data_IF_275829007970
#
_entry.id   IF_275829007970
#
_cell.length_a   1.000
_cell.length_b   1.000
_cell.length_c   1.000
_cell.angle_alpha   90.00
_cell.angle_beta   90.00
_cell.angle_gamma   90.00
#
_symmetry.space_group_name_H-M   'P 1'
#
loop_
_entity.id
_entity.type
_entity.pdbx_description
1 polymer ?
#
# COMPACT_ATOMS: atom_id res chain seq x y z
N UNK A 1 26.48 -19.68 7.96
CA UNK A 1 24.63 -19.68 7.64
C UNK A 1 24.29 -20.86 8.06
N UNK A 2 23.62 -20.22 8.85
CA UNK A 2 22.39 -21.08 10.27
C UNK A 2 21.50 -21.44 9.25
N UNK A 3 21.99 -22.34 8.75
CA UNK A 3 20.10 -23.50 7.72
C UNK A 3 19.75 -23.73 8.84
N UNK A 4 19.42 -23.55 10.11
CA UNK A 4 18.78 -24.19 11.01
C UNK A 4 17.96 -22.79 11.85
N UNK A 5 18.06 -21.79 10.83
CA UNK A 5 17.35 -20.74 11.52
C UNK A 5 16.26 -20.33 10.89
N UNK A 6 15.91 -20.48 9.20
CA UNK A 6 15.20 -19.98 8.34
C UNK A 6 14.00 -21.00 8.60
N UNK A 7 13.75 -22.39 8.69
CA UNK A 7 12.51 -23.10 9.55
C UNK A 7 12.03 -22.44 9.94
N UNK A 8 12.28 -22.36 11.42
CA UNK A 8 12.13 -21.60 12.74
C UNK A 8 11.24 -20.55 12.76
N UNK A 9 12.46 -19.38 11.76
CA UNK A 9 11.26 -17.82 11.42
C UNK A 9 10.59 -18.46 10.08
N UNK A 10 10.28 -19.18 9.48
CA UNK A 10 9.01 -19.27 8.89
C UNK A 10 8.08 -19.96 9.51
N UNK A 11 8.26 -20.91 10.54
CA UNK A 11 6.96 -21.56 11.21
C UNK A 11 6.76 -20.77 12.25
N UNK A 12 7.51 -19.44 13.11
CA UNK A 12 7.07 -18.45 13.94
C UNK A 12 5.96 -17.60 13.06
N UNK A 13 6.57 -16.84 12.08
CA UNK A 13 5.71 -15.92 10.99
C UNK A 13 4.28 -16.57 10.60
N UNK A 14 4.03 -17.58 9.84
CA UNK A 14 2.82 -18.63 9.94
C UNK A 14 2.30 -18.76 10.93
N UNK A 15 2.92 -18.85 12.06
CA UNK A 15 1.92 -19.35 13.71
C UNK A 15 1.27 -17.60 13.78
N UNK A 16 1.95 -16.48 13.71
CA UNK A 16 1.59 -15.55 14.15
C UNK A 16 0.93 -15.41 12.79
N UNK A 17 0.97 -15.22 11.50
CA UNK A 17 0.06 -15.54 10.38
C UNK A 17 -1.89 -15.52 11.03
N UNK A 18 -1.75 -17.04 10.74
CA UNK A 18 -2.21 -18.10 11.46
C UNK A 18 -3.20 -17.15 12.86
N UNK A 19 -2.70 -17.33 13.96
CA UNK A 19 -3.36 -16.40 15.01
C UNK A 19 -4.04 -15.09 14.62
N UNK A 20 -2.87 -14.61 14.26
CA UNK A 20 -3.69 -12.82 13.55
C UNK A 20 -5.17 -12.91 12.14
N UNK A 21 -4.82 -14.16 11.71
CA UNK A 21 -5.96 -13.94 11.02
C UNK A 21 -7.36 -14.75 11.63
N UNK A 22 -6.90 -15.50 12.85
CA UNK A 22 -8.00 -16.36 13.36
C UNK A 22 -8.46 -15.05 14.50
N UNK A 23 -7.98 -14.29 15.04
CA UNK A 23 -8.53 -13.21 16.12
C UNK A 23 -9.55 -12.29 14.86
N UNK A 24 -8.92 -11.84 13.24
CA UNK A 24 -9.71 -11.27 13.08
C UNK A 24 -11.25 -11.98 12.45
N UNK A 25 -11.14 -12.74 12.28
CA UNK A 25 -12.20 -13.43 11.83
C UNK A 25 -12.85 -13.81 13.21
N UNK A 26 -12.83 -13.95 14.94
CA UNK A 26 -13.77 -14.23 15.90
C UNK A 26 -14.12 -12.75 16.08
N UNK A 27 -13.01 -11.51 16.06
CA UNK A 27 -13.59 -10.39 17.22
C UNK A 27 -13.63 -9.35 16.39
N UNK A 28 -13.38 -9.33 14.75
CA UNK A 28 -13.45 -8.26 13.53
C UNK A 28 -14.61 -8.71 12.82
N UNK A 29 -14.62 -9.34 11.66
CA UNK A 29 -15.12 -10.00 10.70
C UNK A 29 -14.68 -10.35 9.96
N UNK A 30 -15.43 -11.36 9.11
CA UNK A 30 -14.82 -11.93 7.89
C UNK A 30 -14.19 -11.54 6.72
N UNK A 31 -14.46 -9.92 6.55
CA UNK A 31 -14.06 -9.22 5.07
C UNK A 31 -12.55 -8.86 5.47
N UNK A 32 -12.41 -8.29 6.85
CA UNK A 32 -11.28 -7.82 6.77
C UNK A 32 -9.79 -9.10 7.13
N UNK A 33 -10.50 -10.02 7.61
CA UNK A 33 -9.76 -11.64 7.94
C UNK A 33 -9.59 -11.64 6.38
N UNK A 34 -10.46 -11.79 5.28
CA UNK A 34 -10.09 -11.70 3.84
C UNK A 34 -9.26 -11.22 3.39
N UNK A 35 -9.78 -9.61 3.15
CA UNK A 35 -8.51 -9.08 2.51
C UNK A 35 -7.42 -8.62 3.36
N UNK A 36 -6.78 -8.63 4.84
CA UNK A 36 -5.68 -8.97 5.52
C UNK A 36 -5.34 -10.74 4.47
N UNK A 37 -5.55 -11.54 4.80
CA UNK A 37 -5.05 -12.91 3.87
C UNK A 37 -4.23 -12.52 2.82
N UNK A 38 -5.50 -11.73 2.02
CA UNK A 38 -4.94 -11.51 0.39
C UNK A 38 -3.95 -10.80 0.26
N UNK A 39 -3.90 -9.96 1.58
CA UNK A 39 -3.06 -8.95 1.47
C UNK A 39 -1.44 -9.17 1.87
N UNK A 40 -1.63 -9.96 2.68
CA UNK A 40 -0.41 -10.85 3.30
C UNK A 40 0.29 -11.73 2.33
N UNK A 41 -0.59 -13.03 1.46
CA UNK A 41 -0.23 -13.76 0.75
C UNK A 41 0.50 -12.86 -0.93
N UNK A 42 -0.12 -11.67 -1.45
CA UNK A 42 0.16 -10.87 -2.51
C UNK A 42 1.78 -10.49 -1.81
N UNK A 43 1.96 -10.20 -0.57
CA UNK A 43 3.23 -9.30 -0.53
C UNK A 43 4.09 -10.76 -0.51
N UNK A 44 4.05 -11.55 0.77
CA UNK A 44 5.24 -12.44 0.61
C UNK A 44 5.55 -13.47 -0.16
N UNK A 45 4.43 -14.11 -1.14
CA UNK A 45 4.78 -14.92 -2.16
C UNK A 45 4.84 -13.87 -3.34
N UNK A 46 3.90 -13.35 -3.80
CA UNK A 46 3.43 -12.63 -4.92
C UNK A 46 4.91 -11.38 -5.45
N UNK A 47 5.25 -10.64 -4.25
CA UNK A 47 5.95 -9.43 -4.38
C UNK A 47 7.12 -9.82 -3.70
N UNK A 48 7.40 -10.66 -2.72
CA UNK A 48 8.94 -11.03 -2.09
C UNK A 48 9.28 -11.87 -3.03
N UNK A 49 8.83 -12.96 -3.69
CA UNK A 49 9.36 -14.01 -4.18
C UNK A 49 9.59 -13.97 -5.22
N UNK A 50 8.55 -13.04 -6.11
CA UNK A 50 8.84 -13.14 -7.65
C UNK A 50 8.82 -11.78 -8.05
N UNK A 51 7.80 -10.61 -7.73
CA UNK A 51 8.31 -9.49 -8.64
C UNK A 51 9.66 -8.44 -7.97
N UNK A 52 10.01 -8.59 -7.04
CA UNK A 52 10.72 -7.84 -6.24
C UNK A 52 12.13 -7.94 -7.06
N UNK A 53 12.43 -9.00 -7.90
CA UNK A 53 13.62 -9.33 -9.01
C UNK A 53 13.29 -9.52 -10.56
N UNK A 54 11.75 -9.17 -10.82
CA UNK A 54 11.48 -9.87 -12.06
C UNK A 54 11.24 -8.48 -12.54
N UNK A 55 10.73 -7.03 -12.55
CA UNK A 55 10.11 -5.74 -13.21
C UNK A 55 11.03 -4.92 -12.32
N UNK A 56 11.36 -3.75 -12.50
CA UNK A 56 11.76 -2.64 -12.24
C UNK A 56 10.41 -1.99 -11.85
N UNK A 57 9.40 -2.53 -11.92
CA UNK A 57 8.02 -1.41 -11.77
C UNK A 57 7.41 -2.67 -9.76
N UNK A 58 8.38 -3.00 -9.52
CA UNK A 58 8.64 -3.92 -8.38
C UNK A 58 8.00 -3.09 -7.02
N UNK A 59 8.32 -1.65 -6.73
CA UNK A 59 7.51 -0.73 -5.86
C UNK A 59 6.40 -0.13 -6.03
N UNK A 60 5.93 0.23 -7.35
CA UNK A 60 4.59 0.32 -7.86
C UNK A 60 3.71 -1.00 -7.14
N UNK A 61 4.20 -2.18 -7.55
CA UNK A 61 3.09 -3.18 -7.70
C UNK A 61 3.43 -3.74 -6.16
N UNK A 62 4.25 -3.73 -4.95
CA UNK A 62 4.84 -4.03 -3.90
C UNK A 62 3.82 -2.95 -3.08
N UNK A 63 3.64 -1.11 -3.91
CA UNK A 63 2.78 -0.21 -3.08
C UNK A 63 1.79 -0.64 -2.42
N UNK A 64 0.58 -1.51 -3.39
CA UNK A 64 -0.72 -1.90 -3.15
C UNK A 64 -0.45 -2.62 -2.06
N UNK A 65 0.33 -3.43 -1.19
CA UNK A 65 0.01 -4.12 0.10
C UNK A 65 0.15 -3.28 0.64
N UNK A 66 1.55 -2.21 1.11
CA UNK A 66 1.90 -1.11 1.63
C UNK A 66 0.58 -0.37 1.79
N UNK A 67 -0.34 -0.02 1.16
CA UNK A 67 -1.86 1.18 0.88
C UNK A 67 -2.60 -0.07 1.69
N UNK A 68 -2.85 -0.93 1.76
CA UNK A 68 -4.01 -1.72 2.13
C UNK A 68 -4.41 -1.63 3.64
N UNK A 69 -3.35 -0.90 4.92
CA UNK A 69 -3.92 -0.69 6.22
C UNK A 69 -5.02 -0.20 6.19
N UNK A 70 -4.86 1.40 5.92
CA UNK A 70 -6.47 1.85 6.34
C UNK A 70 -7.52 1.39 5.46
N UNK A 71 -6.96 0.62 4.49
CA UNK A 71 -8.88 -0.18 4.27
C UNK A 71 -9.21 -1.07 5.05
N UNK A 72 -8.15 -1.58 5.45
CA UNK A 72 -8.39 -2.67 6.70
C UNK A 72 -9.00 -2.46 7.68
N UNK A 73 -8.02 -1.19 8.06
CA UNK A 73 -8.42 -0.56 9.26
C UNK A 73 -10.05 -0.10 9.29
N UNK A 74 -10.53 0.65 8.25
CA UNK A 74 -11.66 0.87 7.77
C UNK A 74 -12.75 0.06 7.95
N UNK A 75 -12.53 -1.49 6.63
CA UNK A 75 -13.42 -2.63 7.08
C UNK A 75 -13.42 -3.29 8.57
N UNK A 76 -12.56 -2.98 8.85
CA UNK A 76 -12.51 -3.49 10.89
C UNK A 76 -13.82 -2.74 11.64
N UNK A 77 -14.20 -1.60 11.00
CA UNK A 77 -14.73 -0.78 11.51
C UNK A 77 -16.12 -1.06 11.03
N UNK A 78 -16.27 -0.91 9.77
CA UNK A 78 -17.80 -0.33 9.07
C UNK A 78 -18.14 -2.00 8.88
N UNK A 79 -17.39 -2.70 8.61
CA UNK A 79 -17.53 -4.07 8.08
C UNK A 79 -17.53 -4.11 6.24
N UNK A 80 -17.13 -3.15 5.85
CA UNK A 80 -17.60 -2.56 4.51
C UNK A 80 -16.50 -1.94 3.61
N UNK A 81 -16.42 -2.04 2.28
CA UNK A 81 -15.36 -1.53 1.52
C UNK A 81 -16.27 -0.02 0.80
N UNK A 82 -15.73 1.05 1.52
CA UNK A 82 -16.33 2.43 1.00
C UNK A 82 -15.67 3.36 0.46
N UNK A 83 -15.86 4.24 -0.35
CA UNK A 83 -15.11 5.16 -1.06
C UNK A 83 -14.00 5.64 -0.43
N UNK A 84 -14.36 5.79 0.68
CA UNK A 84 -14.00 6.94 1.67
C UNK A 84 -12.09 6.02 1.80
N UNK A 85 -12.43 4.86 1.94
CA UNK A 85 -11.27 3.36 2.37
C UNK A 85 -10.53 3.26 0.99
N UNK A 86 -11.70 3.63 -0.13
CA UNK A 86 -10.21 3.45 -1.41
C UNK A 86 -9.85 4.59 -1.41
N UNK A 87 -10.43 5.41 -1.27
CA UNK A 87 -9.28 6.83 -1.74
C UNK A 87 -8.15 7.13 -0.32
N UNK A 88 -7.88 6.65 0.72
CA UNK A 88 -7.24 6.41 1.81
C UNK A 88 -6.43 5.49 0.71
N UNK A 89 -6.50 4.83 0.38
CA UNK A 89 -5.40 3.75 -0.15
C UNK A 89 -4.47 3.91 -1.45
N UNK A 90 -5.74 4.96 -2.33
CA UNK A 90 -5.19 5.07 -3.76
C UNK A 90 -4.55 6.14 -3.29
N UNK A 91 -4.29 6.87 -2.18
CA UNK A 91 -3.45 7.97 -1.79
C UNK A 91 -2.20 7.70 -1.30
N UNK A 92 -2.48 6.41 -0.78
CA UNK A 92 -1.02 6.00 -0.30
C UNK A 92 -0.21 4.53 -1.26
N UNK A 93 -0.89 4.49 -2.21
CA UNK A 93 -0.38 3.55 -3.02
C UNK A 93 0.46 4.23 -4.11
N UNK A 94 -0.12 5.59 -4.55
CA UNK A 94 0.47 6.94 -5.59
C UNK A 94 1.58 7.35 -4.71
N UNK A 95 1.69 7.75 -3.87
CA UNK A 95 2.39 8.13 -2.89
C UNK A 95 3.70 7.35 -2.75
N UNK A 96 3.57 5.64 -2.66
CA UNK A 96 4.75 5.31 -2.13
C UNK A 96 5.73 4.63 -3.47
N UNK A 97 5.14 5.26 -4.72
CA UNK A 97 7.10 5.06 -5.99
C UNK A 97 7.47 6.46 -5.57
N UNK A 98 6.96 7.73 -6.02
CA UNK A 98 7.93 8.78 -5.70
C UNK A 98 9.01 8.68 -4.43
N UNK A 99 7.93 8.06 -3.18
CA UNK A 99 9.07 7.97 -1.78
C UNK A 99 10.24 7.29 -2.07
N UNK A 100 9.40 5.74 -2.57
CA UNK A 100 10.77 4.85 -2.62
C UNK A 100 11.80 4.82 -3.65
N UNK A 101 11.80 5.56 -4.80
CA UNK A 101 12.13 6.00 -6.22
C UNK A 101 13.25 7.00 -5.10
N UNK A 102 12.69 7.70 -4.88
CA UNK A 102 14.03 8.96 -3.90
C UNK A 102 15.29 8.19 -3.19
N UNK A 103 14.67 7.38 -2.81
CA UNK A 103 15.64 6.65 -1.71
C UNK A 103 16.54 5.46 -2.33
N UNK A 104 16.00 5.01 -3.27
CA UNK A 104 16.47 4.10 -4.39
C UNK A 104 17.32 4.75 -5.53
N UNK A 105 17.07 6.24 -5.83
CA UNK A 105 18.72 6.88 -6.36
C UNK A 105 19.14 6.91 -5.59
N UNK A 106 19.55 7.67 -4.50
CA UNK A 106 20.15 7.74 -3.25
C UNK A 106 21.04 6.29 -2.90
N UNK A 107 20.88 4.96 -3.50
CA UNK A 107 20.93 3.94 -2.84
C UNK A 107 21.64 3.18 -3.89
N UNK A 108 21.60 4.31 -5.62
CA UNK A 108 21.48 3.00 -6.79
C UNK A 108 22.62 2.27 -6.79
N UNK A 109 23.65 2.07 -5.97
CA UNK A 109 25.25 1.22 -6.41
C UNK A 109 24.64 -0.11 -5.62
N UNK A 110 24.02 0.16 -3.98
CA UNK A 110 23.73 -0.84 -3.56
C UNK A 110 22.80 -2.04 -4.40
N UNK A 111 22.01 -1.26 -4.41
CA UNK A 111 20.57 -2.37 -5.19
C UNK A 111 21.16 -2.58 -6.69
N UNK A 112 22.34 -2.14 -7.70
CA UNK A 112 23.21 -2.38 -8.72
C UNK A 112 24.01 -3.76 -8.39
N UNK A 113 24.51 -3.39 -7.12
CA UNK A 113 25.40 -5.39 -6.68
C UNK A 113 24.79 -6.16 -5.72
N UNK A 114 23.28 -5.98 -5.50
CA UNK A 114 22.47 -6.72 -5.28
C UNK A 114 21.67 -7.42 -6.51
N UNK A 115 21.76 -7.03 -7.55
CA UNK A 115 20.73 -7.57 -8.60
C UNK A 115 19.42 -6.94 -9.12
N UNK A 116 18.90 -6.32 -7.80
CA UNK A 116 17.64 -5.38 -7.84
C UNK A 116 17.40 -4.86 -8.91
N UNK A 117 16.40 -5.24 -9.81
CA UNK A 117 16.51 -4.46 -11.28
C UNK A 117 15.10 -3.15 -10.74
N UNK A 118 15.74 -2.21 -10.03
CA UNK A 118 15.62 -0.87 -9.31
C UNK A 118 14.90 0.36 -10.59
N UNK A 119 13.76 1.22 -10.62
CA UNK A 119 14.01 1.92 -11.70
C UNK A 119 15.25 2.51 -11.79
N UNK A 120 15.90 3.42 -11.05
CA UNK A 120 17.19 4.32 -11.22
C UNK A 120 17.96 3.66 -11.52
N UNK A 121 18.35 2.06 -11.64
CA UNK A 121 19.49 1.12 -11.97
C UNK A 121 19.02 0.90 -13.49
N UNK A 122 17.75 0.27 -13.88
CA UNK A 122 17.75 -0.01 -15.33
C UNK A 122 17.28 1.16 -16.48
N UNK A 123 16.91 2.27 -15.51
CA UNK A 123 16.11 3.31 -16.62
C UNK A 123 16.91 4.34 -16.67
N UNK A 124 17.81 4.55 -15.03
CA UNK A 124 18.81 5.72 -15.10
C UNK A 124 18.09 6.73 -14.19
N UNK A 125 18.69 7.64 -13.83
CA UNK A 125 17.63 8.60 -13.11
C UNK A 125 17.39 9.58 -13.40
N UNK A 126 17.30 9.94 -14.20
CA UNK A 126 16.61 10.96 -15.14
C UNK A 126 15.41 10.27 -15.21
N UNK A 127 15.13 9.48 -15.91
CA UNK A 127 13.83 8.48 -16.39
C UNK A 127 12.65 8.30 -14.58
N UNK A 128 13.71 8.11 -13.85
CA UNK A 128 13.10 7.88 -12.51
C UNK A 128 12.68 9.64 -11.78
N UNK A 129 13.27 10.51 -12.29
CA UNK A 129 12.98 11.27 -11.83
C UNK A 129 11.12 12.28 -12.31
N UNK A 130 11.32 12.17 -13.83
CA UNK A 130 9.91 11.92 -14.74
C UNK A 130 9.12 11.42 -13.85
N UNK A 131 9.19 10.22 -14.14
CA UNK A 131 8.30 9.26 -13.27
C UNK A 131 7.91 9.52 -11.68
N UNK A 132 8.61 9.96 -11.05
CA UNK A 132 8.77 10.56 -9.59
C UNK A 132 7.58 11.95 -9.79
N UNK A 133 8.07 12.97 -10.49
CA UNK A 133 7.38 14.31 -10.74
C UNK A 133 5.85 14.15 -11.19
N UNK A 134 5.49 12.83 -12.23
CA UNK A 134 4.65 12.08 -12.88
C UNK A 134 3.44 11.67 -11.52
N UNK A 135 4.11 11.32 -10.44
CA UNK A 135 3.16 10.13 -9.34
C UNK A 135 3.02 11.65 -8.63
N UNK A 136 4.01 12.15 -8.20
CA UNK A 136 3.81 13.84 -7.47
C UNK A 136 2.51 14.33 -7.55
N UNK A 137 2.58 14.62 -9.23
CA UNK A 137 1.41 15.74 -9.83
C UNK A 137 -0.35 14.33 -9.59
N UNK A 138 0.34 13.45 -10.02
CA UNK A 138 -1.44 12.75 -9.77
C UNK A 138 -1.59 12.23 -8.09
N UNK A 139 -0.85 12.28 -7.28
CA UNK A 139 -0.50 12.16 -5.88
C UNK A 139 -1.59 13.92 -5.32
N UNK A 140 -1.01 14.74 -5.66
CA UNK A 140 -1.52 16.21 -5.55
C UNK A 140 -3.16 16.68 -6.01
N UNK A 141 -3.68 15.60 -7.29
CA UNK A 141 -4.72 15.59 -7.78
C UNK A 141 -5.62 14.75 -7.18
N UNK A 142 -5.09 14.10 -6.37
CA UNK A 142 -6.03 13.19 -5.97
C UNK A 142 -5.89 13.01 -4.74
N UNK A 143 -5.38 14.15 -3.88
CA UNK A 143 -5.51 14.58 -2.35
C UNK A 143 -6.64 15.57 -2.60
N UNK A 144 -7.15 16.34 -3.59
CA UNK A 144 -8.06 17.45 -3.78
C UNK A 144 -9.65 16.80 -3.55
N UNK A 145 -9.31 15.23 -3.69
CA UNK A 145 -10.65 14.31 -4.21
C UNK A 145 -11.22 13.93 -2.74
N UNK A 146 -10.74 14.46 -1.80
CA UNK A 146 -11.54 13.78 -0.70
C UNK A 146 -11.71 15.11 0.37
N UNK A 147 -11.57 16.89 -0.26
CA UNK A 147 -11.44 17.83 -0.18
C UNK A 147 -12.87 17.91 -0.25
N UNK A 148 -13.13 17.76 -1.74
CA UNK A 148 -13.93 17.97 -2.70
C UNK A 148 -15.41 17.22 -1.78
N UNK A 149 -15.06 15.94 -1.96
CA UNK A 149 -16.35 15.37 -1.05
C UNK A 149 -16.74 15.74 0.24
N UNK A 150 -15.70 16.32 1.21
CA UNK A 150 -16.16 16.77 2.49
C UNK A 150 -16.78 18.34 2.01
N UNK A 151 -16.01 18.96 1.48
CA UNK A 151 -16.70 20.47 1.07
C UNK A 151 -18.06 20.23 1.03
N UNK A 152 -18.70 19.19 -0.63
CA UNK A 152 -19.80 18.95 -0.40
C UNK A 152 -20.99 18.53 0.38
N UNK A 153 -20.52 17.63 1.46
CA UNK A 153 -20.92 17.22 2.88
C UNK A 153 -21.00 18.90 3.19
N UNK A 154 -20.58 19.66 4.03
CA UNK A 154 -20.17 20.70 4.67
C UNK A 154 -21.28 21.37 3.87
N UNK A 155 -21.74 21.55 2.89
CA UNK A 155 -22.16 22.68 2.18
C UNK A 155 -23.73 22.17 2.11
N UNK A 156 -24.24 20.74 2.33
CA UNK A 156 -25.17 19.90 2.89
C UNK A 156 -25.45 20.24 3.88
N UNK A 157 -24.67 20.06 4.95
CA UNK A 157 -25.04 20.60 6.25
C UNK A 157 -25.18 22.05 6.57
N UNK A 158 -24.71 22.83 5.74
CA UNK A 158 -25.02 24.67 6.06
C UNK A 158 -26.26 24.56 5.31
N UNK A 159 -27.04 24.26 4.25
CA UNK A 159 -28.00 24.22 3.70
C UNK A 159 -28.88 23.71 4.49
N UNK A 160 -29.18 22.67 5.23
CA UNK A 160 -30.40 21.99 6.55
C UNK A 160 -30.09 22.95 7.54
N UNK A 161 -28.96 23.10 8.14
CA UNK A 161 -29.14 24.35 9.03
C UNK A 161 -30.09 25.32 8.41
N UNK A 162 -29.74 26.09 7.54
CA UNK A 162 -30.53 27.49 7.09
C UNK A 162 -31.52 27.15 6.53
N UNK A 163 -32.00 26.27 5.99
CA UNK A 163 -33.67 25.92 5.45
C UNK A 163 -34.45 25.30 6.87
N UNK A 164 -33.84 24.81 8.02
CA UNK A 164 -34.95 24.71 9.17
C UNK A 164 -35.00 23.32 9.18
N UNK A 165 -34.62 22.29 8.55
CA UNK A 165 -34.96 20.92 8.22
C UNK A 165 -34.06 20.02 8.64
#
# INVERSE_FOLDING_TARGET
RCIGGQGKALVFALSLGAIGIAMLLVFINVLTAILTFFSLVGYALIYTMYLKRATPQNIVLGGAAGAAPPLLGWTAVTGQVETEALLLFLIIFIWTPPHFWALAIRRREEYAKADIPMLPVTHGVYFTKIQMLLYTTLLFIVTFVPFLIQLSRLINLSGVVYLGI
#
